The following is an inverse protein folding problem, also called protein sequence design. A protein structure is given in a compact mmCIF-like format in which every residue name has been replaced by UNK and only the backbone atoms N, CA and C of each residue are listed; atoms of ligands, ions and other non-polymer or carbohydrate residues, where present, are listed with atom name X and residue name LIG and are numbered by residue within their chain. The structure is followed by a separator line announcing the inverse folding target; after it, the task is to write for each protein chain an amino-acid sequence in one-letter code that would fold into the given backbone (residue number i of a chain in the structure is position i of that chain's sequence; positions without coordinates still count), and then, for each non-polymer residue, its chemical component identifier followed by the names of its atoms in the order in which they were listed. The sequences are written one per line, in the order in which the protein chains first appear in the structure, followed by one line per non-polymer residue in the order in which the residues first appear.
data_IF_267361062222
#
_entry.id   IF_267361062222
#
_cell.length_a   1.000
_cell.length_b   1.000
_cell.length_c   1.000
_cell.angle_alpha   90.00
_cell.angle_beta   90.00
_cell.angle_gamma   90.00
#
_symmetry.space_group_name_H-M   'P 1'
#
loop_
_entity.id
_entity.type
_entity.pdbx_description
1 polymer ?
#
# COMPACT_ATOMS: atom_id res chain seq x y z
N UNK A 1 25.74 17.85 24.18
CA UNK A 1 24.45 18.25 23.82
C UNK A 1 24.40 19.12 22.77
N UNK A 2 25.23 19.13 21.25
CA UNK A 2 25.06 20.24 20.51
C UNK A 2 24.33 19.80 18.96
N UNK A 3 23.04 20.42 18.83
CA UNK A 3 22.34 20.21 17.31
C UNK A 3 22.77 20.95 16.16
N UNK A 4 23.66 20.76 15.57
CA UNK A 4 24.12 21.59 13.80
C UNK A 4 22.58 21.72 13.05
N UNK A 5 21.90 22.96 13.11
CA UNK A 5 21.14 23.62 12.57
C UNK A 5 21.62 23.30 10.82
N UNK A 6 20.81 22.92 9.83
CA UNK A 6 20.78 23.03 8.30
C UNK A 6 19.61 23.53 7.97
N UNK A 7 19.37 24.70 7.44
CA UNK A 7 18.72 25.96 6.84
C UNK A 7 18.14 25.28 5.64
N UNK A 8 16.91 25.58 5.03
CA UNK A 8 15.64 25.28 4.38
C UNK A 8 15.34 25.95 3.88
N UNK A 9 15.97 27.28 3.04
CA UNK A 9 15.31 28.21 2.70
C UNK A 9 14.87 28.49 1.01
N UNK A 10 13.10 28.39 0.45
CA UNK A 10 13.30 28.74 -0.72
C UNK A 10 12.04 30.00 -0.56
N UNK A 11 12.47 30.83 -0.56
CA UNK A 11 10.95 32.11 -0.73
C UNK A 11 11.55 32.67 -2.72
N UNK A 12 10.22 32.83 -3.23
CA UNK A 12 9.96 33.61 -3.73
C UNK A 12 8.02 33.86 -4.24
N UNK A 13 7.46 34.94 -3.36
CA UNK A 13 5.99 35.42 -3.86
C UNK A 13 5.94 35.88 -5.08
N UNK A 14 5.18 35.20 -5.89
CA UNK A 14 4.22 36.20 -6.27
C UNK A 14 3.24 36.47 -5.88
N UNK A 15 3.18 38.32 -5.70
CA UNK A 15 1.57 38.61 -4.95
C UNK A 15 0.74 39.25 -6.46
N UNK A 16 -0.61 39.04 -5.89
CA UNK A 16 -1.21 40.39 -6.49
C UNK A 16 -2.57 40.33 -7.17
N UNK A 17 -3.34 40.91 -7.28
CA UNK A 17 -4.62 41.22 -8.47
C UNK A 17 -6.25 40.89 -8.12
N UNK A 18 -6.83 41.51 -7.30
CA UNK A 18 -7.86 41.97 -6.82
C UNK A 18 -8.21 42.92 -8.04
N UNK A 19 -9.62 43.06 -8.87
CA UNK A 19 -9.78 43.86 -9.67
C UNK A 19 -11.30 43.74 -9.74
N UNK A 20 -12.43 44.20 -8.87
CA UNK A 20 -14.09 44.09 -9.52
C UNK A 20 -13.86 45.22 -10.61
N UNK A 21 -14.63 44.85 -11.60
CA UNK A 21 -14.87 45.73 -12.69
C UNK A 21 -15.99 45.12 -13.05
N UNK A 22 -17.31 45.79 -12.96
CA UNK A 22 -19.06 45.96 -13.47
C UNK A 22 -18.58 45.60 -15.02
N UNK A 23 -19.33 45.38 -15.36
CA UNK A 23 -20.22 45.25 -16.82
C UNK A 23 -20.38 45.97 -18.11
N UNK A 24 -19.39 45.70 -18.82
CA UNK A 24 -20.31 46.53 -20.39
C UNK A 24 -20.15 45.73 -21.60
N UNK A 25 -20.86 45.29 -22.70
CA UNK A 25 -21.43 44.72 -23.56
C UNK A 25 -20.18 44.56 -24.31
N UNK A 26 -20.03 43.25 -25.02
CA UNK A 26 -19.59 43.49 -26.48
C UNK A 26 -17.94 42.95 -27.28
N UNK A 27 -17.78 42.10 -27.45
CA UNK A 27 -16.70 41.30 -27.93
C UNK A 27 -16.71 39.54 -28.10
N UNK A 28 -16.76 38.97 -28.81
CA UNK A 28 -16.29 37.43 -29.24
C UNK A 28 -15.24 37.29 -29.00
N UNK A 29 -14.67 37.60 -28.00
CA UNK A 29 -13.49 36.89 -27.41
C UNK A 29 -12.71 35.28 -26.99
N UNK A 30 -12.56 35.03 -28.27
CA UNK A 30 -11.88 33.73 -28.17
C UNK A 30 -11.42 32.89 -26.98
N UNK A 31 -12.29 31.97 -26.87
CA UNK A 31 -11.38 31.36 -25.12
C UNK A 31 -9.89 31.39 -25.72
N UNK A 32 -9.23 30.96 -23.87
CA UNK A 32 -8.00 30.95 -24.26
C UNK A 32 -8.03 29.06 -24.03
N UNK A 33 -7.19 28.91 -25.26
CA UNK A 33 -7.06 27.62 -25.34
C UNK A 33 -6.37 27.09 -23.87
N UNK A 34 -6.98 26.22 -23.29
CA UNK A 34 -6.41 25.30 -21.94
C UNK A 34 -5.15 24.15 -22.43
N UNK A 35 -4.28 25.09 -21.98
CA UNK A 35 -2.94 23.75 -22.23
C UNK A 35 -3.25 22.63 -22.02
N UNK A 36 -3.87 21.94 -23.23
CA UNK A 36 -3.82 20.86 -23.22
C UNK A 36 -2.30 19.90 -22.30
N UNK A 37 -3.01 19.61 -21.02
CA UNK A 37 -1.41 18.69 -19.95
C UNK A 37 -0.98 17.39 -20.88
N UNK A 38 -0.08 17.60 -21.69
CA UNK A 38 0.53 16.66 -22.32
C UNK A 38 0.78 15.55 -20.78
N UNK A 39 -0.04 14.64 -20.51
CA UNK A 39 0.37 13.41 -19.70
C UNK A 39 1.35 12.76 -20.52
N UNK A 40 2.82 13.45 -19.87
CA UNK A 40 4.06 12.97 -20.36
C UNK A 40 3.61 10.74 -19.90
N UNK A 41 3.87 10.51 -20.99
CA UNK A 41 3.99 8.94 -21.25
C UNK A 41 4.61 8.31 -20.11
N UNK A 42 4.51 6.99 -19.51
CA UNK A 42 5.08 6.56 -18.51
C UNK A 42 6.39 5.77 -19.27
N UNK A 43 7.52 6.18 -18.92
CA UNK A 43 8.94 5.71 -19.37
C UNK A 43 9.04 4.29 -19.03
N UNK A 44 9.67 3.01 -19.69
CA UNK A 44 10.10 1.75 -19.27
C UNK A 44 10.88 1.81 -18.10
N UNK A 45 11.59 2.84 -17.72
CA UNK A 45 12.41 2.83 -16.62
C UNK A 45 11.58 2.74 -15.29
N UNK A 46 10.26 3.59 -15.44
CA UNK A 46 9.64 4.24 -14.02
C UNK A 46 8.52 3.03 -13.99
N UNK A 47 8.34 2.38 -15.10
CA UNK A 47 7.47 0.81 -14.84
C UNK A 47 8.16 0.18 -14.32
N UNK A 48 9.83 -0.17 -14.70
CA UNK A 48 10.62 -0.81 -13.85
C UNK A 48 11.13 -0.98 -12.42
N UNK A 49 11.25 0.67 -11.99
CA UNK A 49 11.29 1.42 -10.85
C UNK A 49 9.78 1.16 -9.91
N UNK A 50 8.99 0.76 -10.55
CA UNK A 50 7.66 0.73 -10.01
C UNK A 50 7.33 -0.69 -9.53
N UNK A 51 7.76 -1.38 -10.47
CA UNK A 51 7.54 -2.91 -10.06
C UNK A 51 8.63 -3.44 -9.36
N UNK A 52 9.93 -2.97 -8.82
CA UNK A 52 10.99 -3.39 -8.29
C UNK A 52 10.47 -2.49 -6.45
N UNK A 53 9.80 -1.33 -6.37
CA UNK A 53 9.34 -0.91 -5.30
C UNK A 53 7.90 -1.77 -4.64
N UNK A 54 7.22 -1.94 -5.40
CA UNK A 54 6.17 -2.96 -5.36
C UNK A 54 6.41 -4.33 -4.94
N UNK A 55 7.30 -4.97 -5.58
CA UNK A 55 7.69 -6.10 -5.19
C UNK A 55 8.96 -6.23 -3.95
N UNK A 56 9.17 -5.40 -3.32
CA UNK A 56 10.27 -5.51 -2.41
C UNK A 56 9.30 -4.69 -1.13
N UNK A 57 8.34 -4.14 -1.29
CA UNK A 57 7.25 -3.80 -0.23
C UNK A 57 6.73 -5.43 0.23
N UNK A 58 6.16 -5.76 -0.75
CA UNK A 58 5.45 -7.25 -1.14
C UNK A 58 6.37 -7.73 0.32
N UNK A 59 7.57 -8.32 -0.35
CA UNK A 59 8.40 -9.31 0.34
C UNK A 59 8.54 -8.62 1.61
N UNK A 60 8.79 -7.36 2.24
CA UNK A 60 9.41 -6.93 2.94
C UNK A 60 8.27 -7.48 4.41
N UNK A 61 6.60 -7.06 3.85
CA UNK A 61 5.77 -6.92 4.32
C UNK A 61 5.29 -8.85 4.96
N UNK A 62 5.08 -9.45 3.48
CA UNK A 62 5.14 -10.99 3.92
C UNK A 62 6.34 -11.63 5.01
N UNK A 63 7.48 -10.99 4.93
CA UNK A 63 8.21 -11.90 6.36
C UNK A 63 7.63 -11.02 7.46
N UNK A 64 7.25 -9.74 7.71
CA UNK A 64 7.00 -9.28 9.05
C UNK A 64 5.81 -9.45 9.44
N UNK A 65 4.36 -9.85 8.76
CA UNK A 65 2.96 -10.96 9.14
C UNK A 65 3.90 -12.22 8.82
N UNK A 66 4.17 -12.83 8.77
CA UNK A 66 4.76 -14.24 9.24
C UNK A 66 5.71 -14.53 10.38
N UNK A 67 6.55 -13.47 10.57
CA UNK A 67 6.93 -13.30 12.12
C UNK A 67 5.88 -13.41 13.08
N UNK A 68 5.04 -12.64 12.69
CA UNK A 68 4.01 -11.93 14.05
C UNK A 68 2.75 -13.00 14.04
N UNK A 69 2.47 -13.56 13.04
CA UNK A 69 1.70 -14.82 13.07
C UNK A 69 2.16 -15.63 13.62
N UNK A 70 3.31 -15.91 13.27
CA UNK A 70 3.94 -17.49 13.85
C UNK A 70 3.70 -17.20 15.87
N UNK A 71 4.06 -16.46 16.06
CA UNK A 71 3.98 -15.76 17.73
C UNK A 71 2.27 -16.87 18.11
N UNK A 72 1.14 -16.24 17.35
CA UNK A 72 -0.12 -16.75 17.48
C UNK A 72 -0.13 -18.38 17.36
N UNK A 73 0.64 -18.93 16.31
CA UNK A 73 0.49 -20.47 16.13
C UNK A 73 1.41 -20.74 17.22
N UNK A 74 2.18 -20.69 17.16
CA UNK A 74 2.95 -21.48 18.31
C UNK A 74 2.49 -20.71 19.87
N UNK A 75 1.63 -20.28 20.35
CA UNK A 75 0.91 -20.00 21.06
C UNK A 75 -0.01 -21.53 21.63
N UNK A 76 -0.53 -21.12 23.31
CA UNK A 76 -1.34 -22.49 23.86
C UNK A 76 -2.77 -22.38 23.00
N UNK A 77 -3.21 -23.71 22.44
CA UNK A 77 -4.46 -23.82 21.96
C UNK A 77 -5.83 -23.44 22.48
N UNK A 78 -5.80 -23.03 23.79
CA UNK A 78 -6.62 -22.36 24.56
C UNK A 78 -6.71 -20.91 23.89
N UNK A 79 -8.11 -20.84 23.49
CA UNK A 79 -8.42 -19.04 22.68
C UNK A 79 -8.24 -18.07 23.83
N UNK A 80 -8.77 -18.69 25.13
CA UNK A 80 -9.23 -17.83 25.93
C UNK A 80 -7.41 -17.38 26.95
N UNK A 81 -6.44 -18.24 26.50
CA UNK A 81 -5.75 -17.72 27.35
C UNK A 81 -5.06 -16.68 27.09
N UNK A 82 -4.33 -15.57 28.22
CA UNK A 82 -4.17 -14.51 28.31
C UNK A 82 -2.78 -14.20 26.64
N UNK A 83 -1.81 -15.19 26.59
CA UNK A 83 -1.02 -15.21 25.61
C UNK A 83 -1.04 -14.99 24.38
N UNK A 84 -2.24 -15.80 23.74
CA UNK A 84 -2.78 -16.60 22.65
C UNK A 84 -4.11 -15.38 22.37
N UNK A 85 -4.10 -14.45 23.25
CA UNK A 85 -5.62 -13.63 23.08
C UNK A 85 -4.14 -12.18 22.42
N UNK A 86 -3.42 -11.87 23.66
CA UNK A 86 -2.49 -10.89 23.09
C UNK A 86 -1.71 -11.25 21.71
N UNK A 87 -1.15 -12.56 20.99
CA UNK A 87 -0.50 -12.65 19.94
C UNK A 87 -1.43 -12.81 18.79
N UNK A 88 -2.82 -13.02 18.98
CA UNK A 88 -3.62 -12.90 17.65
C UNK A 88 -3.81 -11.56 17.32
N UNK A 89 -3.90 -10.47 18.96
CA UNK A 89 -4.34 -8.93 18.42
C UNK A 89 -3.12 -8.62 17.97
N UNK A 90 -2.08 -8.86 18.41
CA UNK A 90 -0.53 -8.39 17.46
C UNK A 90 -0.23 -8.79 16.07
N UNK A 91 -1.00 -10.15 15.71
CA UNK A 91 -0.63 -10.37 14.84
C UNK A 91 -1.73 -9.64 13.42
N UNK A 92 -3.48 -9.33 14.03
CA UNK A 92 -3.90 -8.88 13.33
C UNK A 92 -3.71 -7.38 13.42
N UNK A 93 -3.21 -6.74 14.30
CA UNK A 93 -2.38 -5.38 14.11
C UNK A 93 -1.97 -5.08 13.36
N UNK A 94 -0.53 -6.39 13.00
CA UNK A 94 0.49 -6.74 12.22
C UNK A 94 0.15 -6.27 10.46
N UNK A 95 -0.77 -7.26 10.75
CA UNK A 95 -1.38 -7.54 8.79
C UNK A 95 -2.10 -6.55 8.36
N UNK A 96 -3.01 -5.58 9.33
CA UNK A 96 -3.36 -4.41 9.06
C UNK A 96 -2.34 -3.53 8.49
N UNK A 97 -1.60 -2.98 9.38
CA UNK A 97 -0.02 -2.44 9.18
C UNK A 97 0.42 -2.79 8.07
N UNK A 98 0.98 -3.44 7.84
CA UNK A 98 1.49 -3.85 6.60
C UNK A 98 0.91 -4.51 5.15
N UNK A 99 -0.98 -4.68 5.22
CA UNK A 99 -1.40 -3.94 4.48
C UNK A 99 -1.56 -2.77 4.08
N UNK A 100 -1.56 -1.78 4.41
CA UNK A 100 -2.07 -0.54 4.34
C UNK A 100 -0.05 0.59 3.97
N UNK A 101 0.80 -0.90 4.24
CA UNK A 101 2.41 -0.47 3.92
C UNK A 101 2.43 -0.62 2.37
N UNK A 102 1.86 -2.23 2.19
CA UNK A 102 2.08 -2.40 0.85
C UNK A 102 1.30 -1.55 -0.49
N UNK A 103 -0.18 -0.97 0.33
CA UNK A 103 -0.84 -0.18 -0.75
C UNK A 103 -0.41 1.02 -1.04
N UNK A 104 0.63 1.46 -0.16
CA UNK A 104 0.78 2.64 -0.47
C UNK A 104 2.62 2.40 -1.27
N UNK A 105 2.90 1.37 -1.77
CA UNK A 105 4.23 1.07 -1.94
C UNK A 105 3.63 0.41 -3.49
N UNK A 106 2.54 0.87 -3.84
CA UNK A 106 1.93 0.10 -5.46
C UNK A 106 2.15 1.57 -6.38
N UNK A 107 3.09 2.24 -6.65
CA UNK A 107 3.18 3.13 -8.13
C UNK A 107 2.12 3.50 -8.85
N UNK A 108 1.82 4.13 -9.35
CA UNK A 108 0.58 4.17 -10.63
C UNK A 108 1.15 3.57 -12.09
N UNK A 109 2.67 3.35 -12.30
CA UNK A 109 3.51 2.42 -13.15
C UNK A 109 3.82 1.14 -12.71
N UNK A 110 2.96 0.30 -11.88
CA UNK A 110 3.36 -0.54 -11.58
C UNK A 110 2.60 -2.02 -12.57
N UNK A 111 3.20 -2.79 -12.92
CA UNK A 111 2.27 -3.46 -14.26
C UNK A 111 1.29 -4.15 -13.66
N UNK A 112 0.24 -3.89 -14.65
CA UNK A 112 -0.88 -4.89 -14.27
C UNK A 112 -0.95 -6.17 -13.74
N UNK A 113 0.20 -7.18 -14.30
CA UNK A 113 0.04 -8.50 -13.22
C UNK A 113 0.46 -8.33 -11.92
N UNK A 114 1.67 -7.39 -11.69
CA UNK A 114 2.07 -7.76 -10.16
C UNK A 114 1.19 -6.66 -9.13
N UNK A 115 0.30 -5.95 -9.98
CA UNK A 115 -0.59 -5.08 -8.75
C UNK A 115 -1.81 -5.94 -8.57
N UNK A 116 -2.24 -7.00 -9.37
CA UNK A 116 -3.38 -7.99 -9.07
C UNK A 116 -2.84 -9.15 -8.40
N UNK A 117 -2.00 -9.52 -8.89
CA UNK A 117 -1.41 -10.45 -7.62
C UNK A 117 -0.70 -10.08 -6.71
N UNK A 118 -0.53 -8.94 -5.83
CA UNK A 118 -0.40 -8.18 -4.64
C UNK A 118 -1.56 -8.24 -3.95
N UNK A 119 -2.54 -7.40 -5.24
CA UNK A 119 -4.15 -7.53 -4.33
C UNK A 119 -4.67 -8.73 -4.29
N UNK A 120 -4.68 -9.91 -4.75
CA UNK A 120 -4.94 -11.05 -4.36
C UNK A 120 -4.14 -11.51 -3.16
N UNK A 121 -2.76 -11.46 -3.17
CA UNK A 121 -2.35 -11.61 -1.76
C UNK A 121 -2.80 -11.44 -0.16
N UNK A 122 -2.98 -9.65 -0.50
CA UNK A 122 -3.36 -9.04 0.66
C UNK A 122 -4.67 -9.25 0.86
N UNK A 123 -5.67 -9.91 -0.24
CA UNK A 123 -7.14 -10.10 0.46
C UNK A 123 -6.95 -11.17 1.18
N UNK A 124 -6.07 -12.26 0.92
CA UNK A 124 -5.81 -13.68 1.14
C UNK A 124 -5.10 -13.63 2.59
N UNK A 125 -4.47 -12.53 3.21
CA UNK A 125 -3.85 -11.73 4.36
C UNK A 125 -5.48 -10.95 5.52
N UNK A 126 -5.92 -10.47 4.36
CA UNK A 126 -7.24 -10.18 5.50
C UNK A 126 -8.34 -11.67 5.47
N UNK A 127 -8.76 -12.26 4.57
CA UNK A 127 -9.17 -13.28 5.24
C UNK A 127 -8.69 -14.32 6.15
N UNK A 128 -7.26 -14.51 6.24
CA UNK A 128 -7.04 -14.85 6.80
C UNK A 128 -6.81 -14.08 8.36
N UNK A 129 -6.64 -13.18 8.83
CA UNK A 129 -6.54 -12.79 9.50
C UNK A 129 -8.18 -12.61 10.23
N UNK A 130 -9.22 -12.39 9.39
CA UNK A 130 -10.68 -12.35 9.93
C UNK A 130 -10.87 -13.59 10.52
N UNK A 131 -10.45 -15.15 9.79
CA UNK A 131 -10.55 -16.40 9.81
C UNK A 131 -10.20 -16.69 11.13
N UNK A 132 -8.55 -15.97 11.57
CA UNK A 132 -8.15 -16.39 12.86
C UNK A 132 -8.66 -15.94 14.12
N UNK A 133 -9.37 -14.79 14.37
CA UNK A 133 -9.90 -14.43 15.31
C UNK A 133 -11.43 -15.01 15.53
N UNK A 134 -12.11 -15.68 14.48
CA UNK A 134 -13.09 -16.68 14.58
C UNK A 134 -12.86 -17.68 15.95
N UNK A 135 -13.88 -18.19 17.00
CA UNK A 135 -13.72 -19.12 17.93
C UNK A 135 -14.19 -20.38 16.89
N UNK A 136 -13.50 -21.57 16.95
CA UNK A 136 -13.74 -22.67 16.38
C UNK A 136 -13.32 -23.10 14.48
N UNK A 137 -12.89 -21.80 14.09
CA UNK A 137 -12.35 -21.25 12.71
C UNK A 137 -11.08 -22.36 12.30
N UNK A 138 -10.50 -22.88 13.22
CA UNK A 138 -8.91 -23.68 12.33
C UNK A 138 -9.06 -24.22 11.46
N UNK A 139 -9.94 -24.72 11.12
CA UNK A 139 -10.20 -25.12 9.63
C UNK A 139 -9.99 -24.02 8.67
N UNK A 140 -11.39 -23.19 8.90
CA UNK A 140 -11.27 -22.29 7.79
C UNK A 140 -10.19 -21.12 7.72
N UNK A 141 -9.41 -20.81 9.06
CA UNK A 141 -8.03 -19.88 8.80
C UNK A 141 -7.15 -20.72 8.41
N UNK A 142 -6.36 -22.21 8.38
CA UNK A 142 -6.04 -22.52 7.47
C UNK A 142 -6.17 -22.97 6.18
N UNK A 143 -7.48 -23.42 5.74
CA UNK A 143 -7.79 -22.71 4.36
C UNK A 143 -7.73 -21.46 3.64
N UNK A 144 -7.39 -20.34 4.44
CA UNK A 144 -7.09 -19.23 4.28
C UNK A 144 -6.16 -18.85 3.87
N UNK A 145 -5.20 -19.25 4.67
CA UNK A 145 -3.80 -19.67 4.65
C UNK A 145 -3.27 -20.17 3.46
N UNK A 146 -3.77 -21.14 3.16
CA UNK A 146 -3.47 -21.75 2.14
C UNK A 146 -3.83 -21.61 0.72
N UNK A 147 -5.02 -20.36 1.05
CA UNK A 147 -5.13 -20.20 -0.62
C UNK A 147 -4.33 -18.89 -0.96
N UNK A 148 -3.85 -18.49 0.33
CA UNK A 148 -2.68 -17.47 0.34
C UNK A 148 -1.29 -17.89 -0.81
N UNK A 149 -1.33 -19.23 -0.98
CA UNK A 149 0.00 -19.86 -1.25
C UNK A 149 -0.22 -19.54 -3.40
N UNK A 150 -1.55 -19.32 -3.80
CA UNK A 150 -1.60 -19.11 -4.95
C UNK A 150 -0.96 -18.22 -5.86
N UNK A 151 -1.17 -16.83 -5.35
CA UNK A 151 -1.07 -14.92 -5.23
C UNK A 151 0.76 -14.91 -4.84
N UNK A 152 1.22 -15.72 -3.88
CA UNK A 152 2.39 -15.98 -3.52
C UNK A 152 3.26 -16.46 -4.82
N UNK A 153 2.79 -17.53 -5.17
CA UNK A 153 3.71 -18.13 -6.42
C UNK A 153 3.95 -17.31 -7.66
N UNK A 154 2.73 -16.90 -8.10
CA UNK A 154 2.45 -16.06 -8.88
C UNK A 154 3.57 -14.49 -8.26
N UNK A 155 3.64 -14.11 -7.44
CA UNK A 155 4.81 -12.83 -7.04
C UNK A 155 5.97 -13.51 -7.08
N UNK A 156 5.97 -14.58 -6.52
CA UNK A 156 7.92 -15.22 -6.66
C UNK A 156 8.16 -15.41 -7.91
N UNK A 157 6.99 -15.30 -8.72
CA UNK A 157 7.59 -15.51 -10.26
C UNK A 157 7.61 -14.37 -11.46
N UNK A 158 6.73 -13.02 -10.59
CA UNK A 158 7.39 -11.81 -10.65
C UNK A 158 8.13 -11.30 -10.95
N UNK A 159 7.92 -11.34 -9.71
CA UNK A 159 8.79 -10.63 -8.38
C UNK A 159 10.72 -10.87 -8.27
N UNK A 160 11.04 -12.17 -9.50
CA UNK A 160 12.33 -12.48 -9.42
C UNK A 160 13.33 -11.11 -10.02
N UNK A 161 14.01 -11.11 -8.95
CA UNK A 161 15.10 -10.58 -9.51
C UNK A 161 16.22 -11.51 -9.93
#
# INVERSE_FOLDING_TARGET
MAFAALAVSFAALVVGGTALVRTSSGSLQSAPTQPTAVTAAVSPDQVEAAKREACTAWRAAAVAMNATRKAFIDSPARRDDPATVTALAAAQAQAVAQVQYVRQHIPAATPHEVSVAISDYLDAVIDTAAADGQAGADAAANAAADRSAVPVGKLKALCKD
#
